data_IF_861682745969
#
_entry.id   IF_861682745969
#
_cell.length_a   1.000
_cell.length_b   1.000
_cell.length_c   1.000
_cell.angle_alpha   90.00
_cell.angle_beta   90.00
_cell.angle_gamma   90.00
#
_symmetry.space_group_name_H-M   'P 1'
#
loop_
_entity.id
_entity.type
_entity.pdbx_description
1 polymer ?
#
# COMPACT_ATOMS: atom_id res chain seq x y z
N UNK A 1 22.15 -5.55 -21.17
CA UNK A 1 23.37 -5.76 -20.02
C UNK A 1 22.86 -5.79 -18.69
N UNK A 2 23.14 -6.99 -18.57
CA UNK A 2 23.61 -7.84 -17.29
C UNK A 2 23.91 -7.17 -15.90
N UNK A 3 22.78 -7.03 -15.01
CA UNK A 3 23.35 -5.87 -13.96
C UNK A 3 23.99 -7.03 -12.96
N UNK A 4 25.44 -7.17 -12.85
CA UNK A 4 26.17 -8.09 -12.22
C UNK A 4 26.05 -7.95 -10.73
N UNK A 5 25.15 -8.55 -10.06
CA UNK A 5 25.01 -8.65 -8.81
C UNK A 5 26.09 -9.11 -8.15
N UNK A 6 26.78 -8.13 -6.94
CA UNK A 6 27.99 -8.79 -6.43
C UNK A 6 27.36 -8.81 -5.15
N UNK A 7 26.83 -10.63 -5.34
CA UNK A 7 26.21 -10.77 -3.94
C UNK A 7 27.73 -11.27 -3.35
N UNK A 8 27.65 -10.78 -2.22
CA UNK A 8 28.21 -11.26 -1.17
C UNK A 8 27.95 -12.75 0.06
N UNK A 9 29.31 -13.56 -0.38
CA UNK A 9 28.01 -15.11 0.48
C UNK A 9 27.21 -14.76 1.64
N UNK A 10 26.14 -15.48 1.35
CA UNK A 10 25.25 -15.84 2.26
C UNK A 10 25.43 -17.23 3.22
N UNK A 11 25.07 -16.48 4.25
CA UNK A 11 25.87 -17.78 5.58
C UNK A 11 25.14 -19.17 4.90
N UNK A 12 25.73 -20.11 4.94
CA UNK A 12 25.22 -21.49 4.66
C UNK A 12 23.99 -21.91 5.75
N UNK A 13 23.65 -21.31 6.90
CA UNK A 13 21.92 -21.56 7.54
C UNK A 13 20.85 -21.46 6.86
N UNK A 14 20.96 -20.83 5.64
CA UNK A 14 20.05 -20.55 4.80
C UNK A 14 19.29 -21.86 3.72
N UNK A 15 19.07 -22.81 5.11
CA UNK A 15 18.56 -24.24 4.65
C UNK A 15 16.88 -24.62 4.31
N UNK A 16 16.65 -23.63 3.48
CA UNK A 16 14.98 -24.53 3.30
C UNK A 16 14.73 -23.09 2.33
N UNK A 17 14.85 -23.29 1.14
CA UNK A 17 14.02 -22.13 0.02
C UNK A 17 13.50 -22.78 -1.14
N UNK A 18 13.02 -23.70 -0.52
CA UNK A 18 11.42 -24.34 -1.55
C UNK A 18 10.70 -23.58 -1.57
N UNK A 19 9.72 -23.37 -3.00
CA UNK A 19 8.82 -22.56 -3.00
C UNK A 19 7.92 -23.43 -2.23
N UNK A 20 6.73 -22.35 -1.44
CA UNK A 20 6.19 -22.57 -0.86
C UNK A 20 4.80 -23.18 -1.54
N UNK A 21 4.19 -24.76 -0.87
CA UNK A 21 2.71 -25.65 -1.32
C UNK A 21 1.87 -24.58 -1.16
N UNK A 22 1.07 -24.96 -2.42
CA UNK A 22 -0.61 -24.02 -3.11
C UNK A 22 -0.13 -23.02 -3.53
N UNK A 23 0.45 -22.84 -4.69
CA UNK A 23 1.01 -21.75 -5.86
C UNK A 23 -0.79 -21.30 -6.00
N UNK A 24 -1.32 -20.15 -5.97
CA UNK A 24 -2.46 -19.13 -5.68
C UNK A 24 -3.04 -19.21 -7.23
N UNK A 25 -3.81 -19.34 -7.45
CA UNK A 25 -4.67 -19.27 -8.97
C UNK A 25 -4.31 -17.62 -9.19
N UNK A 26 -3.99 -17.88 -10.60
CA UNK A 26 -3.71 -16.65 -10.96
C UNK A 26 -2.13 -16.22 -11.13
N UNK A 27 -1.42 -16.65 -10.20
CA UNK A 27 0.11 -16.33 -10.07
C UNK A 27 0.74 -16.24 -11.38
N UNK A 28 0.72 -17.63 -11.69
CA UNK A 28 0.95 -17.54 -13.83
C UNK A 28 0.83 -16.64 -14.37
N UNK A 29 -0.43 -15.81 -14.27
CA UNK A 29 -0.97 -14.69 -15.15
C UNK A 29 -0.37 -13.27 -14.62
N UNK A 30 -0.27 -13.35 -13.39
CA UNK A 30 0.19 -11.66 -12.59
C UNK A 30 2.23 -12.09 -13.24
N UNK A 31 2.96 -13.14 -13.20
CA UNK A 31 3.89 -13.79 -13.41
C UNK A 31 4.37 -12.70 -14.97
N UNK A 32 3.68 -13.74 -15.92
CA UNK A 32 3.37 -13.56 -17.08
C UNK A 32 3.51 -12.02 -17.46
N UNK A 33 2.48 -11.20 -16.68
CA UNK A 33 2.12 -9.91 -17.05
C UNK A 33 3.47 -8.88 -16.42
N UNK A 34 4.51 -9.65 -15.87
CA UNK A 34 6.19 -9.14 -15.46
C UNK A 34 7.13 -9.80 -15.88
N UNK A 35 6.68 -10.54 -17.11
CA UNK A 35 7.40 -10.93 -18.40
C UNK A 35 8.12 -12.29 -17.95
N UNK A 36 7.96 -12.89 -17.14
CA UNK A 36 8.34 -14.30 -16.51
C UNK A 36 7.47 -15.12 -17.27
N UNK A 37 8.19 -16.33 -17.61
CA UNK A 37 7.54 -17.28 -19.40
C UNK A 37 6.93 -18.56 -18.41
N UNK A 38 7.38 -18.75 -16.95
CA UNK A 38 6.87 -19.76 -16.18
C UNK A 38 7.75 -19.42 -14.49
N UNK A 39 6.58 -20.44 -13.95
CA UNK A 39 6.60 -19.77 -12.13
C UNK A 39 8.02 -20.81 -11.69
N UNK A 40 8.73 -21.84 -12.33
CA UNK A 40 10.00 -22.47 -12.01
C UNK A 40 11.47 -21.45 -12.35
N UNK A 41 11.44 -20.97 -13.45
CA UNK A 41 12.37 -19.89 -13.50
C UNK A 41 12.52 -18.79 -12.67
N UNK A 42 11.02 -18.03 -12.87
CA UNK A 42 11.02 -17.36 -11.53
C UNK A 42 11.51 -17.48 -10.39
N UNK A 43 10.95 -18.34 -9.75
CA UNK A 43 11.50 -18.92 -8.43
C UNK A 43 12.65 -19.07 -8.26
N UNK A 44 13.54 -19.95 -9.27
CA UNK A 44 14.41 -20.45 -9.21
C UNK A 44 15.75 -19.07 -9.07
N UNK A 45 15.62 -17.97 -9.48
CA UNK A 45 15.75 -16.60 -9.79
C UNK A 45 15.87 -15.76 -8.50
N UNK A 46 14.64 -16.13 -7.98
CA UNK A 46 14.47 -15.53 -6.18
C UNK A 46 15.20 -16.43 -4.96
N UNK A 47 15.23 -17.38 -5.25
CA UNK A 47 15.68 -18.75 -4.17
C UNK A 47 17.35 -18.37 -4.79
N UNK A 48 18.02 -17.84 -6.21
CA UNK A 48 19.09 -17.49 -6.00
C UNK A 48 19.25 -16.44 -5.03
N UNK A 49 18.72 -15.83 -4.60
CA UNK A 49 19.29 -14.21 -3.98
C UNK A 49 18.60 -14.34 -2.22
N UNK A 50 18.18 -15.18 -2.08
CA UNK A 50 17.51 -16.05 -0.74
C UNK A 50 16.05 -15.94 -0.61
N UNK A 51 15.20 -15.90 -1.56
CA UNK A 51 13.47 -16.31 -1.76
C UNK A 51 13.10 -15.61 -0.37
N UNK A 52 12.28 -17.05 0.02
CA UNK A 52 11.48 -16.18 1.34
C UNK A 52 12.55 -15.67 2.50
N UNK A 53 13.61 -16.16 2.89
CA UNK A 53 14.49 -15.55 3.40
C UNK A 53 14.82 -13.81 3.48
N UNK A 54 15.05 -13.85 1.79
CA UNK A 54 15.42 -12.31 1.63
C UNK A 54 14.59 -11.62 2.35
N UNK A 55 15.92 -10.57 2.95
CA UNK A 55 15.60 -9.53 4.24
C UNK A 55 14.16 -9.48 5.30
N UNK A 56 13.67 -10.92 5.85
CA UNK A 56 13.15 -11.51 6.24
C UNK A 56 13.26 -11.18 7.92
N UNK A 57 14.28 -10.81 8.20
CA UNK A 57 14.17 -10.10 9.84
C UNK A 57 14.05 -8.26 9.47
N UNK A 58 13.12 -7.65 8.73
CA UNK A 58 12.40 -6.59 8.53
C UNK A 58 11.27 -7.47 8.64
N UNK A 59 10.41 -8.39 8.96
CA UNK A 59 9.37 -8.47 9.24
C UNK A 59 8.90 -8.31 10.93
N UNK A 60 8.49 -7.27 11.09
CA UNK A 60 8.40 -7.38 12.71
C UNK A 60 7.57 -8.40 13.77
N UNK A 61 6.86 -9.22 12.75
CA UNK A 61 5.81 -9.95 12.98
C UNK A 61 6.47 -11.48 12.41
N UNK A 62 5.78 -12.67 13.11
CA UNK A 62 6.04 -14.11 11.91
C UNK A 62 5.08 -13.81 10.91
N UNK A 63 5.36 -13.85 9.74
CA UNK A 63 4.62 -13.81 8.66
C UNK A 63 4.93 -15.21 7.56
N UNK A 64 3.98 -15.98 7.17
CA UNK A 64 4.19 -16.65 6.43
C UNK A 64 4.78 -16.66 4.84
N UNK A 65 5.63 -17.98 5.15
CA UNK A 65 6.31 -17.77 3.52
C UNK A 65 5.71 -18.15 2.31
N UNK A 66 3.95 -18.54 2.09
CA UNK A 66 3.51 -17.92 0.81
C UNK A 66 3.01 -16.75 0.98
N UNK A 67 3.00 -15.79 2.00
CA UNK A 67 3.30 -14.22 1.63
C UNK A 67 4.45 -13.88 1.19
N UNK A 68 5.56 -14.27 1.50
CA UNK A 68 6.43 -13.31 0.95
C UNK A 68 6.67 -14.03 -0.15
N UNK A 69 6.50 -14.80 -0.97
CA UNK A 69 6.80 -15.96 -2.12
C UNK A 69 5.56 -15.50 -3.04
N UNK A 70 4.55 -15.16 -2.99
CA UNK A 70 3.10 -15.08 -3.66
C UNK A 70 2.65 -13.53 -3.99
N UNK A 71 3.20 -12.84 -2.89
CA UNK A 71 2.65 -11.39 -2.98
C UNK A 71 4.38 -10.49 -2.71
N UNK A 72 5.02 -10.64 -1.93
CA UNK A 72 5.99 -10.07 -1.42
C UNK A 72 7.14 -9.60 -2.69
N UNK A 73 7.94 -11.54 -3.63
CA UNK A 73 8.83 -11.58 -4.20
C UNK A 73 7.69 -10.58 -5.68
N UNK A 74 6.37 -11.49 -6.17
CA UNK A 74 6.07 -10.70 -7.28
C UNK A 74 6.17 -9.00 -7.24
N UNK A 75 5.88 -8.71 -6.32
CA UNK A 75 5.74 -7.00 -6.44
C UNK A 75 7.74 -6.68 -6.49
N UNK A 76 8.50 -7.14 -5.83
CA UNK A 76 9.86 -7.15 -6.31
C UNK A 76 10.04 -7.28 -7.25
N UNK A 77 9.14 -8.19 -8.23
CA UNK A 77 9.78 -8.60 -9.65
C UNK A 77 9.15 -7.33 -10.29
N UNK A 78 8.18 -6.81 -9.90
CA UNK A 78 7.45 -5.77 -10.80
C UNK A 78 8.37 -4.32 -10.29
N UNK A 79 9.58 -4.37 -9.53
CA UNK A 79 10.36 -2.79 -9.01
C UNK A 79 11.44 -3.68 -10.12
N UNK A 80 11.69 -4.80 -10.02
CA UNK A 80 12.95 -5.14 -11.07
C UNK A 80 12.19 -4.98 -12.32
N UNK A 81 11.38 -5.12 -12.94
CA UNK A 81 11.18 -4.76 -14.21
C UNK A 81 11.17 -2.74 -14.36
N UNK A 82 10.58 -2.68 -14.02
CA UNK A 82 10.65 -0.99 -13.56
C UNK A 82 12.18 -0.24 -14.02
N UNK A 83 13.02 -0.89 -13.10
CA UNK A 83 14.55 -0.23 -13.34
C UNK A 83 15.44 -0.81 -14.30
N UNK A 84 14.75 -2.24 -14.88
CA UNK A 84 15.00 -2.42 -16.15
C UNK A 84 14.87 -1.40 -17.98
N UNK A 85 13.80 -1.29 -17.74
CA UNK A 85 13.24 -0.50 -18.41
C UNK A 85 13.96 0.73 -18.14
N UNK A 86 14.07 1.14 -17.29
CA UNK A 86 14.99 2.76 -16.93
C UNK A 86 13.93 3.66 -16.66
N UNK A 87 12.74 3.43 -16.21
CA UNK A 87 11.82 4.38 -16.18
C UNK A 87 11.73 4.27 -14.70
N UNK A 88 11.24 6.02 -14.07
CA UNK A 88 10.81 6.27 -12.90
C UNK A 88 9.38 5.73 -12.48
N UNK A 89 8.67 5.20 -11.79
CA UNK A 89 7.60 4.54 -11.95
C UNK A 89 6.96 4.64 -10.78
N UNK A 90 5.76 4.99 -10.37
CA UNK A 90 4.91 4.85 -9.20
C UNK A 90 4.22 3.39 -8.84
N UNK A 91 4.49 2.95 -8.13
CA UNK A 91 3.71 1.78 -7.74
C UNK A 91 2.81 2.25 -6.68
N UNK A 92 1.34 1.69 -6.70
CA UNK A 92 0.56 1.66 -5.76
C UNK A 92 0.21 0.47 -4.87
N UNK A 93 -0.18 0.85 -3.36
CA UNK A 93 -0.40 -0.34 -2.81
C UNK A 93 -1.48 0.23 -1.77
N UNK A 94 -2.67 -0.63 -2.30
CA UNK A 94 -3.64 0.03 -1.56
C UNK A 94 -4.83 -0.92 -0.51
N UNK A 95 -4.71 -0.73 0.41
CA UNK A 95 -5.55 -2.23 0.64
C UNK A 95 -6.41 -1.54 2.47
N UNK A 96 -7.08 -1.96 3.21
CA UNK A 96 -7.74 -1.97 4.19
C UNK A 96 -6.64 -1.66 5.59
N UNK A 97 -7.06 -1.04 6.53
CA UNK A 97 -6.01 -0.92 8.02
C UNK A 97 -5.64 -1.89 8.53
N UNK A 98 -4.67 -2.89 8.36
CA UNK A 98 -4.53 -4.34 9.12
C UNK A 98 -4.17 -4.97 8.25
N UNK A 99 -3.88 -5.07 6.78
CA UNK A 99 -4.11 -6.09 5.66
C UNK A 99 -2.39 -6.01 5.27
N UNK A 100 -1.39 -5.51 6.38
CA UNK A 100 0.32 -5.42 6.19
C UNK A 100 0.83 -4.69 4.80
N UNK A 101 0.29 -3.64 4.19
CA UNK A 101 0.39 -2.97 2.97
C UNK A 101 1.83 -2.22 3.58
N UNK A 102 2.17 -1.96 4.89
CA UNK A 102 3.07 -0.77 4.94
C UNK A 102 4.02 -1.47 5.26
N UNK A 103 3.68 -2.51 5.88
CA UNK A 103 5.12 -3.84 6.19
C UNK A 103 5.39 -4.15 4.51
N UNK A 104 4.98 -4.20 4.01
CA UNK A 104 5.11 -5.17 2.30
C UNK A 104 6.11 -3.85 1.96
N UNK A 105 5.49 -3.12 2.01
CA UNK A 105 6.30 -2.03 1.62
C UNK A 105 7.12 -1.65 1.95
N UNK A 106 7.74 -1.22 3.24
CA UNK A 106 8.99 -0.99 3.95
C UNK A 106 9.97 -3.05 3.91
N UNK A 107 9.41 -4.30 4.10
CA UNK A 107 10.09 -5.15 3.09
C UNK A 107 10.37 -5.39 1.56
N UNK A 108 9.74 -4.61 0.85
CA UNK A 108 10.32 -4.62 -0.83
C UNK A 108 11.62 -3.20 -0.82
N UNK A 109 11.19 -2.61 0.13
CA UNK A 109 12.05 -1.39 0.42
C UNK A 109 13.67 -1.84 0.79
N UNK A 110 13.48 -2.72 2.05
CA UNK A 110 14.68 -3.46 2.16
C UNK A 110 15.57 -4.38 1.87
N UNK A 111 14.41 -5.04 1.27
CA UNK A 111 14.94 -6.04 -0.16
C UNK A 111 15.78 -5.41 -1.20
N UNK A 112 15.22 -4.14 -1.80
CA UNK A 112 15.86 -3.62 -3.15
C UNK A 112 17.00 -2.49 -2.28
N UNK A 113 17.35 -2.38 -1.10
CA UNK A 113 18.37 -2.47 -0.68
C UNK A 113 19.68 -3.15 -0.79
N UNK A 114 18.75 -4.43 -0.51
CA UNK A 114 20.24 -5.88 -0.09
C UNK A 114 20.45 -5.84 -1.93
N UNK A 115 19.49 -5.74 -2.69
CA UNK A 115 19.64 -5.79 -4.09
C UNK A 115 20.68 -4.28 -4.66
N UNK A 116 21.06 -3.47 -3.97
CA UNK A 116 21.46 -2.25 -4.75
C UNK A 116 20.29 -1.50 -5.37
N UNK A 117 19.00 -2.12 -5.77
CA UNK A 117 18.03 -0.91 -6.32
C UNK A 117 17.34 0.26 -5.32
N UNK A 118 17.29 1.47 -6.52
CA UNK A 118 17.09 2.90 -5.86
C UNK A 118 15.58 2.64 -5.51
N UNK A 119 14.72 2.65 -4.27
CA UNK A 119 13.65 2.06 -4.51
C UNK A 119 13.61 3.12 -2.77
N UNK A 120 12.09 3.69 -3.08
CA UNK A 120 11.64 4.56 -1.76
C UNK A 120 9.99 4.21 -1.60
N UNK A 121 9.92 4.32 -0.14
CA UNK A 121 8.84 3.99 0.25
C UNK A 121 8.22 5.09 1.05
N UNK A 122 6.80 5.46 0.85
CA UNK A 122 6.12 6.83 1.23
C UNK A 122 4.82 6.04 1.30
N UNK A 123 4.08 6.34 2.49
CA UNK A 123 2.76 6.80 2.87
C UNK A 123 2.00 7.60 2.53
N UNK A 124 0.59 7.70 1.81
CA UNK A 124 0.04 8.39 2.43
C UNK A 124 -0.25 8.74 3.67
N UNK A 125 -0.28 8.55 4.52
CA UNK A 125 -0.01 8.95 5.86
C UNK A 125 1.32 10.26 6.22
N UNK A 126 2.00 9.78 5.30
CA UNK A 126 3.54 10.93 5.55
C UNK A 126 2.86 12.34 5.37
N UNK A 127 1.51 12.26 4.05
CA UNK A 127 1.54 13.54 3.52
C UNK A 127 0.05 14.15 4.45
N UNK A 128 -0.04 13.71 5.64
CA UNK A 128 -1.24 14.51 6.71
C UNK A 128 -1.05 16.29 6.55
N UNK A 129 -1.60 16.98 6.81
CA UNK A 129 -1.46 18.14 7.42
C UNK A 129 -0.60 18.33 8.18
N UNK A 130 0.41 19.13 8.57
CA UNK A 130 0.48 20.01 9.89
C UNK A 130 -0.57 20.02 11.12
N UNK A 131 -0.32 20.12 12.20
CA UNK A 131 -1.14 19.87 13.17
C UNK A 131 -2.07 21.10 13.27
N UNK A 132 -2.06 22.17 13.16
CA UNK A 132 -2.97 22.91 13.16
C UNK A 132 -4.37 22.94 12.24
N UNK A 133 -3.69 22.10 10.45
CA UNK A 133 -4.51 22.01 9.32
C UNK A 133 -5.51 21.13 9.56
N UNK A 134 -4.52 19.81 10.37
CA UNK A 134 -4.61 18.34 10.47
C UNK A 134 -6.19 18.46 11.28
N UNK A 135 -6.03 19.39 12.91
CA UNK A 135 -7.26 19.51 13.65
C UNK A 135 -8.13 20.15 13.10
N UNK A 136 -7.84 21.07 12.34
CA UNK A 136 -9.37 21.89 11.55
C UNK A 136 -10.15 20.98 11.05
N UNK A 137 -9.01 20.46 9.82
CA UNK A 137 -9.70 19.45 8.87
C UNK A 137 -10.37 18.47 9.56
N UNK A 138 -10.37 17.91 10.79
CA UNK A 138 -10.77 16.98 10.89
C UNK A 138 -11.84 17.25 12.50
N UNK A 139 -12.26 18.38 12.74
CA UNK A 139 -12.90 18.90 13.56
C UNK A 139 -14.80 18.53 13.12
N UNK A 140 -15.14 17.95 14.43
CA UNK A 140 -16.50 17.49 14.20
C UNK A 140 -16.87 16.13 13.76
N UNK A 141 -15.86 15.39 13.32
CA UNK A 141 -16.04 14.17 12.99
C UNK A 141 -16.72 13.19 13.82
N UNK A 142 -17.73 12.46 13.75
CA UNK A 142 -18.65 11.99 14.79
C UNK A 142 -17.85 10.44 15.37
N UNK A 143 -16.56 10.07 14.51
CA UNK A 143 -15.91 9.48 15.11
C UNK A 143 -14.71 9.36 15.98
N UNK A 144 -14.69 10.66 15.92
CA UNK A 144 -13.61 11.34 17.18
C UNK A 144 -12.09 10.97 16.75
N UNK A 145 -11.82 10.24 15.18
CA UNK A 145 -10.75 10.13 15.05
C UNK A 145 -10.00 11.42 14.96
N UNK A 146 -8.32 11.74 14.88
CA UNK A 146 -7.40 12.55 14.34
C UNK A 146 -7.42 12.95 13.65
N UNK A 147 -7.40 11.61 12.45
CA UNK A 147 -6.83 11.45 10.95
C UNK A 147 -7.23 10.11 10.07
N UNK A 148 -7.33 10.23 9.28
CA UNK A 148 -6.94 9.18 8.10
C UNK A 148 -8.36 9.25 7.29
N UNK A 149 -9.16 10.26 7.35
CA UNK A 149 -10.10 10.52 6.37
C UNK A 149 -9.61 11.32 4.89
N UNK A 150 -10.35 11.17 3.40
CA UNK A 150 -9.72 11.93 2.98
C UNK A 150 -10.08 13.57 3.28
N UNK A 151 -9.40 14.37 2.87
CA UNK A 151 -9.03 15.84 3.61
C UNK A 151 -8.58 16.16 4.36
N UNK A 152 -7.59 15.01 4.92
CA UNK A 152 -6.53 15.19 5.89
C UNK A 152 -5.31 15.69 5.64
N UNK A 153 -4.80 15.48 4.19
CA UNK A 153 -3.78 15.20 3.91
C UNK A 153 -3.45 16.08 2.67
N UNK A 154 -2.38 16.55 2.56
CA UNK A 154 -1.49 17.69 1.34
C UNK A 154 -1.52 17.16 0.10
N UNK A 155 -2.43 17.26 -0.38
CA UNK A 155 -2.70 16.62 -2.02
C UNK A 155 -1.58 17.19 -2.50
N UNK A 156 -2.17 18.68 -2.68
CA UNK A 156 -1.52 19.66 -3.78
C UNK A 156 0.39 19.24 -3.12
N UNK A 157 1.22 18.67 -1.99
CA UNK A 157 2.07 18.96 -1.54
C UNK A 157 2.58 17.69 -1.96
N UNK A 158 1.78 16.61 -2.11
CA UNK A 158 1.98 15.16 -2.77
C UNK A 158 2.22 15.11 -4.60
N UNK A 159 0.97 15.96 -4.66
CA UNK A 159 1.16 15.88 -6.05
C UNK A 159 2.69 16.80 -6.41
N UNK A 160 3.18 17.70 -6.12
CA UNK A 160 3.78 18.30 -6.34
C UNK A 160 5.43 17.28 -5.97
N UNK A 161 5.61 16.63 -4.97
CA UNK A 161 6.47 15.45 -5.07
C UNK A 161 6.78 14.73 -5.80
N UNK A 162 5.42 14.05 -6.09
CA UNK A 162 5.75 13.24 -7.12
C UNK A 162 5.97 13.90 -8.82
N UNK A 163 5.72 14.64 -8.75
CA UNK A 163 5.64 15.40 -10.68
C UNK A 163 7.11 15.78 -10.02
N UNK A 164 7.47 16.61 -9.51
CA UNK A 164 9.12 16.84 -9.46
C UNK A 164 10.20 15.89 -9.24
N UNK A 165 10.11 14.66 -8.70
CA UNK A 165 10.24 13.12 -8.65
C UNK A 165 10.11 12.90 -10.09
N UNK A 166 9.53 12.73 -10.95
CA UNK A 166 9.78 12.18 -12.18
C UNK A 166 9.85 13.06 -13.01
N UNK A 167 10.10 14.07 -13.12
CA UNK A 167 10.75 15.65 -14.01
C UNK A 167 12.39 15.36 -13.71
N UNK A 168 13.07 15.14 -12.34
CA UNK A 168 14.47 15.23 -11.69
C UNK A 168 14.56 14.50 -11.08
N UNK A 169 14.20 13.40 -10.94
CA UNK A 169 15.16 12.30 -9.91
C UNK A 169 14.73 12.33 -8.21
N UNK A 170 14.51 13.34 -7.67
CA UNK A 170 14.51 13.74 -6.47
C UNK A 170 13.72 14.16 -5.42
N UNK A 171 12.99 12.90 -4.92
CA UNK A 171 11.30 13.19 -3.77
C UNK A 171 12.25 13.72 -2.78
N UNK A 172 11.14 14.88 -2.42
CA UNK A 172 11.12 15.59 -1.38
C UNK A 172 9.97 15.23 -0.48
N UNK A 173 10.04 14.33 0.34
CA UNK A 173 8.40 14.14 1.41
C UNK A 173 8.41 14.39 2.59
N UNK A 174 7.31 14.50 3.41
CA UNK A 174 7.38 15.20 4.63
C UNK A 174 7.23 13.88 5.51
N UNK A 175 7.76 13.76 6.58
CA UNK A 175 7.64 12.99 7.57
C UNK A 175 6.68 13.20 8.68
N UNK A 176 5.65 12.01 8.79
CA UNK A 176 4.40 12.60 10.22
C UNK A 176 4.73 11.44 10.84
N UNK A 177 4.91 11.71 12.33
CA UNK A 177 4.99 10.93 13.34
C UNK A 177 3.68 10.98 14.13
N UNK A 178 3.39 9.76 14.22
CA UNK A 178 1.99 9.46 14.69
C UNK A 178 2.07 9.29 15.81
N UNK A 179 3.12 9.15 16.99
CA UNK A 179 3.15 9.15 18.10
C UNK A 179 2.87 10.61 19.07
N UNK A 180 3.11 12.15 18.66
CA UNK A 180 3.29 13.21 18.71
C UNK A 180 2.04 13.36 19.22
N UNK A 181 1.28 14.50 20.62
CA UNK A 181 0.65 15.02 20.57
C UNK A 181 -0.73 13.92 20.87
N UNK A 182 -0.23 12.75 21.82
CA UNK A 182 -0.79 11.91 22.63
C UNK A 182 -1.52 11.31 21.71
N UNK A 183 -0.65 11.06 20.36
CA UNK A 183 -1.22 9.92 19.20
C UNK A 183 -1.92 10.63 18.25
N UNK A 184 -2.32 11.71 18.20
CA UNK A 184 -2.79 12.60 17.10
C UNK A 184 -1.76 12.99 16.52
N UNK A 185 -0.99 13.01 16.58
CA UNK A 185 0.42 12.84 15.35
C UNK A 185 0.65 14.39 14.72
N UNK A 186 1.54 14.91 14.73
CA UNK A 186 2.03 15.85 13.73
C UNK A 186 3.18 15.60 12.71
N UNK A 187 3.36 16.76 11.90
CA UNK A 187 4.93 16.68 11.16
C UNK A 187 5.68 16.65 11.90
N UNK A 188 7.29 15.82 11.43
CA UNK A 188 8.59 16.09 11.86
C UNK A 188 9.67 16.36 11.19
N UNK A 189 9.11 17.27 10.20
CA UNK A 189 10.22 17.72 8.99
C UNK A 189 9.90 17.09 7.82
N UNK A 190 10.80 16.49 7.13
CA UNK A 190 11.13 16.15 5.25
C UNK A 190 12.38 15.25 5.18
N UNK A 191 12.01 14.38 4.52
CA UNK A 191 13.05 13.44 3.88
C UNK A 191 13.43 13.94 2.40
N UNK A 192 14.65 13.23 2.20
CA UNK A 192 15.34 13.64 0.27
C UNK A 192 15.60 12.55 0.14
N UNK A 193 14.87 11.94 -1.01
CA UNK A 193 16.21 10.87 -1.44
C UNK A 193 16.30 11.22 -3.41
N UNK A 194 16.80 9.87 -3.92
CA UNK A 194 16.72 9.66 -5.94
C UNK A 194 16.42 7.97 -5.75
N UNK A 195 15.15 7.82 -5.49
CA UNK A 195 14.67 6.61 -6.14
C UNK A 195 14.09 6.24 -7.64
N UNK A 196 14.58 5.50 -7.75
CA UNK A 196 14.00 5.31 -9.43
C UNK A 196 12.38 4.43 -9.32
N UNK A 197 12.07 3.98 -8.33
CA UNK A 197 11.07 3.62 -7.97
C UNK A 197 10.13 4.31 -6.75
N UNK A 198 9.31 4.41 -6.66
CA UNK A 198 8.74 5.18 -5.19
C UNK A 198 7.02 3.97 -5.18
N UNK A 199 7.42 3.49 -4.01
CA UNK A 199 6.04 2.58 -3.41
C UNK A 199 5.84 3.54 -2.64
N UNK A 200 4.05 3.75 -2.79
CA UNK A 200 3.28 4.82 -2.23
C UNK A 200 1.76 3.54 -1.59
N UNK A 201 1.86 3.86 -0.68
CA UNK A 201 0.79 2.86 0.06
C UNK A 201 -0.17 3.88 0.98
N UNK A 202 -1.18 3.28 0.80
CA UNK A 202 -2.65 3.64 1.19
C UNK A 202 -3.67 3.19 1.70
N UNK A 203 -4.56 3.25 2.37
CA UNK A 203 -6.02 2.69 2.64
C UNK A 203 -7.10 2.56 1.62
N UNK A 204 -7.14 3.95 0.73
CA UNK A 204 -7.71 4.40 0.08
C UNK A 204 -7.45 4.75 -1.10
N UNK A 205 -6.32 4.34 -1.67
CA UNK A 205 -4.99 5.06 -2.43
C UNK A 205 -5.87 4.24 -3.98
N UNK A 206 -6.22 5.10 -4.88
CA UNK A 206 -6.95 4.99 -5.87
C UNK A 206 -8.35 5.07 -6.29
N UNK A 207 -8.97 4.72 -4.98
CA UNK A 207 -10.08 4.98 -4.45
C UNK A 207 -10.83 6.26 -5.73
N UNK A 208 -12.01 5.98 -6.18
CA UNK A 208 -12.54 6.76 -7.29
C UNK A 208 -14.09 7.05 -7.33
N UNK A 209 -14.94 8.02 -7.60
CA UNK A 209 -16.16 7.52 -6.88
C UNK A 209 -16.91 6.77 -8.00
N UNK A 210 -17.63 5.97 -7.91
CA UNK A 210 -18.44 5.06 -8.84
C UNK A 210 -19.90 5.59 -9.08
N UNK A 211 -20.14 5.84 -10.53
CA UNK A 211 -21.75 6.80 -10.62
C UNK A 211 -22.77 5.84 -10.10
N UNK A 212 -22.77 3.93 -9.82
CA UNK A 212 -23.59 3.26 -9.77
C UNK A 212 -24.03 2.86 -8.44
N UNK A 213 -23.59 3.69 -7.04
CA UNK A 213 -23.79 3.45 -5.62
C UNK A 213 -24.62 4.16 -5.50
N UNK A 214 -25.25 5.15 -5.65
CA UNK A 214 -26.64 5.89 -4.81
C UNK A 214 -27.55 4.66 -3.95
N UNK A 215 -27.04 3.52 -4.14
CA UNK A 215 -27.77 2.78 -3.60
C UNK A 215 -27.58 1.78 -2.64
N UNK A 216 -26.62 1.84 -1.85
CA UNK A 216 -25.98 1.17 -0.83
C UNK A 216 -26.44 1.73 -0.23
N UNK A 217 -27.77 0.73 0.57
CA UNK A 217 -28.20 1.05 1.70
C UNK A 217 -27.24 1.70 2.88
N UNK A 218 -27.80 3.35 3.30
CA UNK A 218 -26.55 3.39 4.65
C UNK A 218 -27.48 2.79 5.55
N UNK A 219 -28.21 1.69 5.87
CA UNK A 219 -28.41 1.12 6.95
C UNK A 219 -27.49 1.02 8.02
N UNK A 220 -27.95 1.97 9.19
CA UNK A 220 -27.33 1.98 10.44
C UNK A 220 -25.98 2.98 10.06
N UNK A 221 -26.17 4.18 9.59
CA UNK A 221 -25.68 5.58 9.49
C UNK A 221 -26.04 6.73 9.86
N UNK A 222 -26.06 7.11 10.96
CA UNK A 222 -26.44 8.21 11.63
C UNK A 222 -26.25 9.28 10.80
N UNK A 223 -26.64 10.80 10.77
CA UNK A 223 -27.01 11.47 9.88
C UNK A 223 -25.64 12.50 9.89
N UNK A 224 -25.14 12.40 10.84
CA UNK A 224 -24.00 13.22 11.16
C UNK A 224 -22.67 12.46 10.30
N UNK A 225 -22.68 10.61 10.36
CA UNK A 225 -21.85 9.98 9.63
C UNK A 225 -22.16 9.88 8.12
N UNK A 226 -23.47 10.74 8.06
CA UNK A 226 -24.01 10.58 6.23
C UNK A 226 -23.33 12.14 5.47
N UNK A 227 -23.47 13.07 6.70
CA UNK A 227 -22.98 14.48 6.07
C UNK A 227 -21.21 14.18 6.23
N UNK A 228 -20.59 13.31 7.31
CA UNK A 228 -19.50 13.41 6.83
C UNK A 228 -18.60 12.29 6.01
N UNK A 229 -19.30 11.73 5.57
CA UNK A 229 -19.59 10.59 4.31
C UNK A 229 -19.10 11.88 2.77
N UNK A 230 -20.30 12.54 3.04
CA UNK A 230 -20.41 12.96 1.57
C UNK A 230 -19.52 14.17 1.48
N UNK A 231 -18.50 14.55 3.02
CA UNK A 231 -17.77 15.86 2.96
C UNK A 231 -16.19 14.86 2.33
N UNK A 232 -15.97 13.86 2.63
CA UNK A 232 -15.23 12.55 3.11
C UNK A 232 -15.35 12.23 1.12
N UNK A 233 -16.48 12.33 0.59
CA UNK A 233 -16.51 11.59 -0.70
C UNK A 233 -16.09 13.41 -1.80
N UNK A 234 -16.60 13.91 -1.07
CA UNK A 234 -16.14 15.37 -1.80
C UNK A 234 -15.04 15.45 -2.20
N UNK A 235 -13.94 14.87 -0.66
CA UNK A 235 -12.76 15.77 -0.75
C UNK A 235 -11.84 14.43 -1.77
N UNK A 236 -12.71 12.97 -1.92
CA UNK A 236 -11.36 12.46 -3.19
C UNK A 236 -11.42 13.28 -4.43
N UNK A 237 -11.93 14.27 -4.42
CA UNK A 237 -11.79 14.91 -6.28
C UNK A 237 -10.26 15.31 -5.97
N UNK A 238 -9.72 16.21 -4.89
CA UNK A 238 -8.13 16.51 -4.46
C UNK A 238 -7.04 15.38 -5.04
N UNK A 239 -7.63 14.08 -4.82
CA UNK A 239 -6.21 13.14 -5.01
C UNK A 239 -6.70 12.30 -6.38
N UNK A 240 -7.82 13.03 -7.37
CA UNK A 240 -7.37 11.79 -9.06
C UNK A 240 -6.46 12.42 -9.61
N UNK A 241 -5.13 13.66 -9.39
CA UNK A 241 -4.68 14.20 -9.91
C UNK A 241 -3.69 13.16 -9.58
N UNK A 242 -3.34 12.64 -8.50
CA UNK A 242 -2.43 12.06 -7.70
C UNK A 242 -2.64 10.47 -8.50
N UNK A 243 -3.74 10.08 -8.49
CA UNK A 243 -4.04 8.83 -8.84
C UNK A 243 -3.38 8.86 -10.37
N UNK A 244 -3.25 9.20 -10.91
CA UNK A 244 -3.03 9.33 -13.03
C UNK A 244 -1.70 9.41 -12.79
N UNK A 245 -0.93 9.24 -11.53
CA UNK A 245 0.74 9.13 -11.77
C UNK A 245 0.80 7.81 -10.97
N UNK A 246 0.13 7.50 -10.68
CA UNK A 246 0.64 5.74 -10.53
C UNK A 246 0.81 5.25 -11.64
N UNK A 247 1.86 4.61 -12.06
CA UNK A 247 1.79 3.86 -13.11
C UNK A 247 1.48 2.38 -12.81
N UNK A 248 1.06 2.00 -11.57
CA UNK A 248 0.55 0.58 -11.19
C UNK A 248 0.01 0.46 -9.93
N UNK A 249 -1.32 -0.60 -9.79
CA UNK A 249 -1.83 -0.45 -8.40
C UNK A 249 -2.17 -1.77 -8.03
N UNK A 250 -1.55 -2.57 -6.77
CA UNK A 250 -1.86 -3.43 -6.17
C UNK A 250 -2.92 -3.51 -5.04
N UNK A 251 -3.84 -4.23 -5.13
CA UNK A 251 -4.50 -4.11 -4.09
C UNK A 251 -4.73 -5.29 -3.26
N UNK A 252 -4.25 -5.18 -2.06
CA UNK A 252 -4.69 -6.26 -0.89
C UNK A 252 -5.74 -6.15 -0.75
N UNK A 253 -6.47 -7.38 -0.97
CA UNK A 253 -8.27 -7.51 -0.70
C UNK A 253 -8.86 -7.96 0.57
N UNK A 254 -9.28 -7.99 1.80
CA UNK A 254 -8.93 -9.12 2.85
C UNK A 254 -10.78 -9.77 2.02
N UNK A 255 -10.98 -11.18 2.56
CA UNK A 255 -12.16 -11.59 2.23
C UNK A 255 -13.28 -11.14 2.80
N UNK A 256 -13.41 -10.53 3.56
CA UNK A 256 -14.41 -9.36 4.42
C UNK A 256 -13.94 -8.31 5.14
N UNK A 257 -14.61 -6.77 5.27
CA UNK A 257 -14.37 -6.08 5.93
C UNK A 257 -13.84 -5.98 7.69
N UNK A 258 -14.53 -6.81 8.39
CA UNK A 258 -14.35 -7.16 9.71
C UNK A 258 -12.97 -8.01 9.82
N UNK A 259 -12.48 -8.39 8.97
CA UNK A 259 -11.66 -9.41 9.23
C UNK A 259 -10.27 -8.02 8.96
N UNK A 260 -10.27 -7.62 8.26
CA UNK A 260 -9.21 -6.06 8.51
C UNK A 260 -9.38 -5.41 9.48
N UNK A 261 -10.49 -5.38 10.33
CA UNK A 261 -10.30 -4.76 11.44
C UNK A 261 -9.71 -5.80 13.11
N UNK A 262 -10.15 -6.96 12.78
CA UNK A 262 -9.08 -8.12 13.49
C UNK A 262 -7.55 -8.03 13.43
N UNK A 263 -7.71 -8.03 12.19
CA UNK A 263 -5.87 -7.75 12.09
C UNK A 263 -5.57 -6.51 12.51
N UNK A 264 -6.44 -5.45 12.37
CA UNK A 264 -6.18 -4.05 13.08
C UNK A 264 -5.72 -4.24 14.27
N UNK A 265 -6.61 -4.93 15.30
CA UNK A 265 -6.41 -5.01 16.12
C UNK A 265 -5.01 -5.65 17.30
N UNK A 266 -5.16 -7.13 16.22
CA UNK A 266 -3.91 -7.45 16.49
C UNK A 266 -2.48 -7.02 16.35
N UNK A 267 -2.60 -6.54 15.18
CA UNK A 267 -1.23 -5.06 15.23
C UNK A 267 -0.95 -4.57 16.35
N UNK A 268 -2.38 -3.76 17.03
CA UNK A 268 -2.28 -2.85 18.17
C UNK A 268 -1.25 -3.59 19.64
N UNK A 269 -2.03 -4.51 19.53
CA UNK A 269 -1.54 -5.66 20.38
C UNK A 269 -0.25 -5.71 20.59
N UNK A 270 0.36 -6.14 19.37
CA UNK A 270 1.56 -6.41 19.25
C UNK A 270 2.28 -4.99 19.58
N UNK A 271 2.30 -4.09 18.86
CA UNK A 271 2.81 -2.72 19.28
C UNK A 271 2.66 -2.30 21.09
N UNK A 272 1.49 -2.46 21.33
CA UNK A 272 1.53 -2.10 22.99
C UNK A 272 2.57 -2.96 23.31
N UNK A 273 2.36 -4.71 23.57
CA UNK A 273 3.58 -5.31 24.06
C UNK A 273 5.30 -5.10 23.83
N UNK A 274 4.81 -4.75 22.49
CA UNK A 274 6.88 -3.95 21.91
C UNK A 274 7.14 -2.51 22.52
N UNK A 275 5.98 -1.54 22.06
CA UNK A 275 6.40 -0.37 22.83
C UNK A 275 5.94 0.64 24.40
N UNK A 276 5.26 -0.61 24.55
CA UNK A 276 4.50 0.18 25.80
C UNK A 276 3.96 1.28 25.83
N UNK A 277 2.97 1.58 23.95
CA UNK A 277 2.03 2.10 23.95
C UNK A 277 0.67 1.83 24.27
N UNK A 278 -0.40 2.43 25.35
CA UNK A 278 -1.44 1.92 24.83
C UNK A 278 -2.56 2.34 24.23
N UNK A 279 -3.10 1.98 23.87
CA UNK A 279 -4.46 2.17 22.70
C UNK A 279 -5.56 2.05 24.00
N UNK A 280 -6.62 2.70 23.57
CA UNK A 280 -8.34 2.90 24.48
C UNK A 280 -8.88 1.85 23.34
N UNK A 281 -9.67 0.70 23.70
CA UNK A 281 -10.37 0.20 23.07
C UNK A 281 -11.28 0.79 22.08
N UNK A 282 -11.99 1.63 22.77
CA UNK A 282 -13.06 3.33 22.38
C UNK A 282 -12.12 3.47 20.81
N UNK A 283 -10.96 3.70 21.23
CA UNK A 283 -9.92 4.64 19.95
C UNK A 283 -10.11 3.55 18.72
N UNK A 284 -10.01 2.05 18.73
CA UNK A 284 -9.99 1.49 18.17
C UNK A 284 -11.74 0.94 17.32
N UNK A 285 -12.21 1.07 18.22
CA UNK A 285 -14.15 0.90 17.50
C UNK A 285 -14.31 2.21 16.73
N UNK A 286 -13.94 2.93 17.40
CA UNK A 286 -14.14 4.51 16.66
C UNK A 286 -13.43 4.55 15.04
N UNK A 287 -11.96 4.26 15.01
CA UNK A 287 -11.19 4.08 13.77
C UNK A 287 -11.88 3.02 13.38
N UNK A 288 -12.20 2.14 13.30
CA UNK A 288 -12.89 0.73 12.66
C UNK A 288 -14.44 0.96 12.21
N UNK A 289 -15.18 1.80 12.84
CA UNK A 289 -16.36 2.57 12.30
C UNK A 289 -16.17 3.53 11.32
N UNK A 290 -14.94 4.34 11.72
CA UNK A 290 -14.84 5.46 10.70
C UNK A 290 -13.93 4.64 9.33
N UNK A 291 -13.75 3.77 9.42
CA UNK A 291 -13.17 2.86 7.43
C UNK A 291 -14.47 2.20 7.35
N UNK A 292 -15.39 1.90 8.22
CA UNK A 292 -16.60 0.56 7.46
C UNK A 292 -17.71 2.32 6.86
N UNK A 293 -17.67 2.85 7.39
CA UNK A 293 -18.23 4.33 7.62
C UNK A 293 -18.29 5.92 6.41
N UNK A 294 -16.66 5.75 6.36
CA UNK A 294 -16.19 7.03 5.83
C UNK A 294 -16.09 6.90 4.36
N UNK A 295 -16.13 5.80 4.01
CA UNK A 295 -16.52 5.36 2.40
C UNK A 295 -16.91 4.56 1.65
N UNK A 296 -17.90 4.56 1.16
CA UNK A 296 -18.58 3.10 0.22
C UNK A 296 -17.53 1.90 0.35
N UNK A 297 -18.46 0.96 0.81
CA UNK A 297 -17.35 -0.40 1.05
C UNK A 297 -17.09 -0.90 -0.13
N UNK A 298 -17.84 -0.88 -1.10
CA UNK A 298 -18.02 -1.68 -2.40
C UNK A 298 -17.14 -0.65 -3.61
N UNK A 299 -16.79 0.49 -3.31
CA UNK A 299 -15.79 1.57 -3.65
C UNK A 299 -14.30 0.98 -3.35
N UNK A 300 -14.34 0.88 -1.88
CA UNK A 300 -12.95 0.42 -1.23
C UNK A 300 -12.49 -1.32 -1.34
N UNK A 301 -13.79 -1.71 -2.14
CA UNK A 301 -13.38 -3.42 -2.89
C UNK A 301 -12.93 -3.12 -4.27
N UNK A 302 -13.49 -2.18 -4.94
CA UNK A 302 -13.17 -2.53 -6.46
C UNK A 302 -12.74 -0.81 -6.56
N UNK A 303 -11.59 -1.42 -7.07
CA UNK A 303 -10.49 -0.33 -7.05
C UNK A 303 -10.41 -0.10 -9.05
N UNK A 304 -10.48 0.56 -10.00
CA UNK A 304 -10.82 0.42 -11.42
C UNK A 304 -9.82 0.03 -11.61
N UNK A 305 -8.57 1.01 -10.97
CA UNK A 305 -7.00 1.52 -11.59
C UNK A 305 -6.62 0.25 -11.10
N UNK A 306 -6.80 -0.96 -10.29
CA UNK A 306 -5.58 -1.92 -9.81
C UNK A 306 -5.55 -2.73 -11.17
N UNK A 307 -3.87 -2.87 -11.12
CA UNK A 307 -3.68 -3.87 -12.26
C UNK A 307 -3.20 -5.52 -11.31
N UNK A 308 -3.19 -5.66 -10.40
CA UNK A 308 -3.21 -7.01 -9.69
C UNK A 308 -4.19 -6.82 -8.28
N UNK A 309 -5.18 -7.48 -8.05
CA UNK A 309 -5.85 -7.55 -7.35
C UNK A 309 -5.56 -8.74 -6.32
N UNK A 310 -5.22 -8.68 -5.04
CA UNK A 310 -4.79 -10.38 -4.57
C UNK A 310 -5.77 -10.39 -2.93
N UNK A 311 -6.35 -11.27 -3.07
CA UNK A 311 -7.76 -12.13 -1.97
C UNK A 311 -7.06 -12.53 -0.93
N UNK A 312 -7.10 -12.02 0.23
CA UNK A 312 -6.58 -12.61 1.23
C UNK A 312 -7.34 -13.37 1.99
N UNK A 313 -7.03 -14.65 2.47
CA UNK A 313 -7.79 -15.90 3.93
C UNK A 313 -7.95 -14.78 4.77
N UNK A 314 -8.73 -14.97 6.00
CA UNK A 314 -8.87 -14.88 7.09
C UNK A 314 -7.43 -15.01 7.89
N UNK A 315 -6.32 -16.04 8.17
CA UNK A 315 -5.38 -16.06 7.95
C UNK A 315 -3.89 -15.58 7.51
N UNK A 316 -4.74 -14.30 6.57
CA UNK A 316 -3.50 -13.65 6.13
C UNK A 316 -2.75 -13.95 4.41
N UNK A 317 -3.03 -15.22 4.64
CA UNK A 317 -2.62 -16.71 3.37
C UNK A 317 -3.27 -15.68 2.01
N UNK A 318 -2.20 -16.42 0.72
CA UNK A 318 -2.85 -15.65 -0.14
C UNK A 318 -4.08 -16.62 -0.96
N UNK A 319 -5.24 -16.04 -1.05
CA UNK A 319 -6.18 -16.90 -1.88
C UNK A 319 -6.37 -17.31 -3.74
N UNK A 320 -6.36 -15.96 -3.68
CA UNK A 320 -5.94 -15.52 -5.33
C UNK A 320 -5.66 -14.22 -5.58
N UNK A 321 -5.65 -14.53 -7.03
CA UNK A 321 -4.60 -13.47 -7.65
C UNK A 321 -5.22 -13.09 -9.14
N UNK A 322 -5.76 -11.97 -8.92
CA UNK A 322 -6.50 -11.50 -10.23
C UNK A 322 -5.50 -9.96 -11.20
N UNK A 323 -5.13 -10.49 -11.91
CA UNK A 323 -4.70 -9.73 -13.16
C UNK A 323 -5.78 -8.72 -13.89
N UNK A 324 -5.93 -7.79 -13.60
CA UNK A 324 -6.32 -6.92 -14.64
C UNK A 324 -5.82 -6.38 -15.76
N UNK A 325 -6.56 -5.63 -16.44
CA UNK A 325 -5.92 -5.30 -17.56
C UNK A 325 -6.03 -3.58 -17.25
N UNK A 326 -4.91 -3.37 -17.77
CA UNK A 326 -4.41 -1.94 -16.95
C UNK A 326 -5.25 -0.85 -17.88
N UNK A 327 -5.92 0.17 -17.51
CA UNK A 327 -6.96 0.98 -18.36
C UNK A 327 -6.18 2.13 -18.30
N UNK A 328 -4.69 2.22 -17.73
CA UNK A 328 -3.79 3.85 -17.46
C UNK A 328 -2.94 3.48 -18.92
N UNK A 329 -2.57 2.60 -19.94
CA UNK A 329 -2.12 1.87 -20.95
C UNK A 329 -3.00 2.84 -22.48
N UNK A 330 -4.23 2.72 -21.92
CA UNK A 330 -5.02 3.63 -23.12
C UNK A 330 -5.26 5.30 -23.35
N UNK A 331 -4.10 5.74 -22.59
CA UNK A 331 -4.53 7.15 -22.98
C UNK A 331 -3.19 7.74 -23.45
N UNK A 332 -2.43 7.08 -23.56
CA UNK A 332 -1.13 7.77 -24.47
C UNK A 332 -1.22 7.53 -26.17
N UNK A 333 -2.28 6.80 -26.53
CA UNK A 333 -2.55 6.64 -27.73
C UNK A 333 -3.60 7.19 -28.61
N UNK A 334 -4.39 7.93 -28.03
CA UNK A 334 -5.12 8.96 -29.06
C UNK A 334 -4.85 10.57 -29.19
N UNK A 335 -3.51 10.94 -28.82
CA UNK A 335 -2.41 12.06 -29.22
C UNK A 335 -1.92 12.62 -30.46
N UNK A 336 -1.73 11.19 -31.38
CA UNK A 336 -1.37 11.66 -32.44
C UNK A 336 -2.66 11.36 -33.68
N UNK A 337 -3.03 12.19 -34.44
CA UNK A 337 -4.00 11.62 -35.30
C UNK A 337 -4.37 13.49 -35.53
#
# INVERSE_FOLDING_TARGET
>A
MQLCLRLTSLDPELQNNSMPQGIPDGLTLLLTSLNWSNVDDWWRRWEHVGGVNLARHQWSVPVLDSWIAFVGLPLLSRVESALLQGERVVLGVSALPGCGKSTLCSWVKFASQQLGWPVEHLSLDDFYWPAPQLDNSMQGNPWCVPRALPGSHDTRGMLHALQSWKENGQIVAPRFDKSLRNGRGDRVGSSSSRPDVVLLEGWFLGVTPLPSIETEILEGLSEQELAWRSKAVSSLADYQEIWTLLDDLWHLRAVRSDVSSRWKRQQLITLERQCGVSYRASDLADFNRMVLAALPPSWLRNLPLSSAVIDLTESRDVREIQVMKSQLSASSSSATG
#
